data_IF_860295844657
#
_entry.id   IF_860295844657
#
_cell.length_a   1.000
_cell.length_b   1.000
_cell.length_c   1.000
_cell.angle_alpha   90.00
_cell.angle_beta   90.00
_cell.angle_gamma   90.00
#
_symmetry.space_group_name_H-M   'P 1'
#
loop_
_entity.id
_entity.type
_entity.pdbx_description
1 polymer ?
#
# COMPACT_ATOMS: atom_id res chain seq x y z
N UNK A 1 18.98 24.48 -6.35
CA UNK A 1 17.49 23.64 -5.34
C UNK A 1 18.57 22.66 -4.46
N UNK A 2 17.83 23.24 -3.10
CA UNK A 2 18.92 22.14 -2.22
C UNK A 2 17.76 20.92 -2.14
N UNK A 3 17.68 19.59 -1.68
CA UNK A 3 17.02 18.52 -0.95
C UNK A 3 15.52 19.25 -0.47
N UNK A 4 15.95 20.18 0.46
CA UNK A 4 14.92 20.96 0.81
C UNK A 4 14.22 22.14 0.41
N UNK A 5 14.48 22.67 -0.60
CA UNK A 5 13.86 23.41 -1.33
C UNK A 5 12.92 22.32 -1.98
N UNK A 6 13.47 21.10 -2.82
CA UNK A 6 12.43 20.10 -3.52
C UNK A 6 11.32 19.40 -2.48
N UNK A 7 11.16 19.28 -0.89
CA UNK A 7 10.25 18.89 -0.72
C UNK A 7 9.90 19.92 0.37
N UNK A 8 9.57 21.03 0.07
CA UNK A 8 9.18 22.40 0.82
C UNK A 8 7.52 22.38 -0.03
N UNK A 9 7.31 22.28 -1.07
CA UNK A 9 6.18 22.22 -1.52
C UNK A 9 4.76 21.74 -0.94
N UNK A 10 3.74 22.83 -0.77
CA UNK A 10 2.57 22.24 -0.43
C UNK A 10 1.41 22.05 -1.26
N UNK A 11 0.63 21.25 -1.36
CA UNK A 11 -0.83 21.58 -1.82
C UNK A 11 -1.44 22.60 -1.75
N UNK A 12 -1.57 23.30 -0.44
CA UNK A 12 -1.93 24.59 0.24
C UNK A 12 -0.94 25.78 -0.57
N UNK A 13 0.14 25.83 -1.30
CA UNK A 13 0.45 26.89 -1.33
C UNK A 13 0.12 27.72 -2.74
N UNK A 14 -0.27 28.70 -2.40
CA UNK A 14 -0.70 29.61 -3.61
C UNK A 14 0.57 29.81 -4.94
N UNK A 15 1.75 29.44 -4.98
CA UNK A 15 2.73 29.52 -5.99
C UNK A 15 2.96 28.08 -6.26
N UNK A 16 2.73 27.54 -7.35
CA UNK A 16 3.07 26.16 -8.10
C UNK A 16 4.33 25.94 -7.62
N UNK A 17 4.59 24.64 -8.18
CA UNK A 17 5.62 23.64 -7.73
C UNK A 17 6.62 24.61 -9.58
N UNK A 18 7.65 24.47 -9.28
CA UNK A 18 8.88 23.88 -10.29
C UNK A 18 8.44 22.55 -11.00
N UNK A 19 9.05 22.59 -12.51
CA UNK A 19 8.56 20.93 -12.89
C UNK A 19 9.42 20.06 -12.35
N UNK A 20 11.02 20.29 -11.72
CA UNK A 20 11.79 19.53 -10.97
C UNK A 20 10.87 18.88 -9.27
N UNK A 21 10.33 19.91 -8.89
CA UNK A 21 9.43 19.62 -7.73
C UNK A 21 8.00 18.72 -8.22
N UNK A 22 7.49 19.00 -9.20
CA UNK A 22 6.56 18.98 -9.76
C UNK A 22 6.60 16.95 -10.12
N UNK A 23 8.07 16.65 -10.91
CA UNK A 23 8.46 15.31 -11.22
C UNK A 23 8.84 14.33 -9.79
N UNK A 24 9.09 15.33 -9.01
CA UNK A 24 9.80 14.74 -7.40
C UNK A 24 8.58 14.16 -7.18
N UNK A 25 7.12 14.72 -7.01
CA UNK A 25 6.25 14.54 -6.05
C UNK A 25 5.33 13.40 -7.17
N UNK A 26 5.32 13.47 -8.49
CA UNK A 26 4.53 12.40 -9.31
C UNK A 26 5.27 11.15 -9.56
N UNK A 27 7.29 10.98 -8.98
CA UNK A 27 7.64 9.49 -8.75
C UNK A 27 7.32 9.12 -7.16
N UNK A 28 7.43 10.12 -6.82
CA UNK A 28 6.79 9.83 -4.99
C UNK A 28 5.20 9.09 -5.20
N UNK A 29 4.69 10.08 -5.61
CA UNK A 29 3.12 9.01 -5.85
C UNK A 29 3.37 7.75 -6.64
N UNK A 30 3.61 7.50 -7.84
CA UNK A 30 4.06 6.41 -8.80
C UNK A 30 4.24 5.14 -7.67
N UNK A 31 5.01 5.23 -6.68
CA UNK A 31 6.20 4.56 -5.64
C UNK A 31 5.12 4.29 -5.13
N UNK A 32 4.31 4.92 -4.60
CA UNK A 32 3.51 5.02 -3.41
C UNK A 32 1.83 4.18 -3.72
N UNK A 33 1.82 4.26 -5.20
CA UNK A 33 0.52 3.67 -5.78
C UNK A 33 1.34 2.13 -5.90
N UNK A 34 2.06 1.88 -6.25
CA UNK A 34 2.32 0.51 -6.27
C UNK A 34 2.18 -0.39 -5.03
N UNK A 35 3.25 0.49 -4.18
CA UNK A 35 3.39 -0.05 -2.76
C UNK A 35 2.07 -0.70 -1.98
N UNK A 36 0.72 0.48 -2.10
CA UNK A 36 -0.05 0.34 -1.96
C UNK A 36 -1.21 -0.99 -2.40
N UNK A 37 -0.77 -1.13 -3.53
CA UNK A 37 -1.16 -2.16 -4.56
C UNK A 37 -0.69 -3.81 -3.81
N UNK A 38 0.46 -3.46 -3.66
CA UNK A 38 1.42 -4.12 -3.57
C UNK A 38 1.10 -5.16 -1.59
N UNK A 39 0.80 -3.81 -1.41
CA UNK A 39 0.17 -4.50 0.40
C UNK A 39 -0.94 -4.87 0.40
N UNK A 40 -2.28 -4.14 -0.51
CA UNK A 40 -3.30 -4.68 -0.60
C UNK A 40 -3.26 -6.30 -0.98
N UNK A 41 -2.47 -6.59 -1.96
CA UNK A 41 -2.42 -7.72 -2.80
C UNK A 41 -1.54 -8.98 -1.23
N UNK A 42 -0.80 -8.40 -0.76
CA UNK A 42 0.00 -9.24 0.60
C UNK A 42 -1.12 -9.89 1.28
N UNK A 43 -1.97 -8.26 1.89
CA UNK A 43 -2.95 -8.52 3.01
C UNK A 43 -4.40 -9.90 2.53
N UNK A 44 -4.47 -9.58 1.43
CA UNK A 44 -5.56 -10.38 0.47
C UNK A 44 -5.04 -11.85 0.30
N UNK A 45 -3.76 -12.14 0.17
CA UNK A 45 -3.34 -13.42 0.63
C UNK A 45 -3.07 -14.03 1.85
N UNK A 46 -2.96 -13.08 2.65
CA UNK A 46 -2.34 -13.61 3.61
C UNK A 46 -3.83 -13.60 4.25
N UNK A 47 -5.19 -12.87 4.73
CA UNK A 47 -6.48 -13.26 4.95
C UNK A 47 -6.86 -14.74 4.39
N UNK A 48 -7.07 -14.75 3.11
CA UNK A 48 -6.69 -16.24 2.39
C UNK A 48 -6.98 -17.26 3.36
N UNK A 49 -5.18 -17.25 3.18
CA UNK A 49 -3.99 -18.56 3.98
C UNK A 49 -4.67 -18.52 5.61
N UNK A 50 -5.24 -17.24 6.14
CA UNK A 50 -6.05 -17.51 7.33
C UNK A 50 -7.47 -18.19 7.50
N UNK A 51 -7.84 -18.16 6.51
CA UNK A 51 -9.23 -18.82 6.37
C UNK A 51 -9.15 -20.20 5.57
N UNK A 52 -8.16 -20.56 5.27
CA UNK A 52 -8.02 -22.14 4.57
C UNK A 52 -8.01 -22.78 5.63
N UNK A 53 -6.72 -21.73 6.77
CA UNK A 53 -6.65 -22.94 7.93
C UNK A 53 -7.92 -23.22 8.69
N UNK A 54 -8.50 -21.96 8.64
CA UNK A 54 -9.73 -22.44 10.30
C UNK A 54 -10.94 -22.90 9.57
N UNK A 55 -10.93 -23.30 8.02
CA UNK A 55 -11.68 -24.46 7.33
C UNK A 55 -11.12 -25.81 7.49
N UNK A 56 -10.45 -25.72 7.64
CA UNK A 56 -9.40 -27.19 7.54
C UNK A 56 -9.24 -27.49 9.10
N UNK A 57 -9.16 -27.06 9.61
CA UNK A 57 -9.43 -27.15 11.33
C UNK A 57 -10.94 -27.37 11.60
N UNK A 58 -11.82 -26.65 10.97
CA UNK A 58 -13.50 -26.43 11.39
C UNK A 58 -13.68 -28.35 10.89
N UNK A 59 -13.05 -28.58 9.44
CA UNK A 59 -13.52 -29.93 8.84
C UNK A 59 -13.42 -30.89 9.66
N UNK A 60 -11.27 -30.80 10.17
CA UNK A 60 -11.14 -32.11 11.04
C UNK A 60 -12.16 -32.10 12.41
N UNK A 61 -12.82 -30.66 13.12
CA UNK A 61 -13.42 -31.02 13.94
C UNK A 61 -15.02 -31.89 13.43
N UNK A 62 -15.86 -31.23 12.66
CA UNK A 62 -16.77 -32.10 12.50
C UNK A 62 -16.54 -33.42 12.18
N UNK A 63 -15.40 -34.41 11.66
CA UNK A 63 -14.72 -35.60 11.19
C UNK A 63 -14.76 -36.20 12.53
N UNK A 64 -14.30 -35.31 13.32
CA UNK A 64 -13.94 -36.29 15.15
C UNK A 64 -15.38 -36.21 15.59
N UNK A 65 -16.41 -35.50 15.77
CA UNK A 65 -17.60 -35.74 15.63
C UNK A 65 -18.96 -36.26 15.73
N UNK A 66 -18.26 -36.91 13.90
CA UNK A 66 -19.27 -37.83 13.29
C UNK A 66 -18.90 -39.33 13.34
#
# INVERSE_FOLDING_TARGET
>A
MTEKEMHSYRLTSMVEPSDKMLDAIMSGVAVMARQSTENAHKELVRRFDALKREIKVYQESLRKHA
#
